data_IF_780868410117
#
_entry.id   IF_780868410117
#
_cell.length_a   1.000
_cell.length_b   1.000
_cell.length_c   1.000
_cell.angle_alpha   90.00
_cell.angle_beta   90.00
_cell.angle_gamma   90.00
#
_symmetry.space_group_name_H-M   'P 1'
#
loop_
_entity.id
_entity.type
_entity.pdbx_description
1 polymer ?
#
# COMPACT_ATOMS: atom_id res chain seq x y z
N UNK A 1 -5.70 8.15 5.00
CA UNK A 1 -4.68 8.35 3.63
C UNK A 1 -6.01 7.26 3.01
N UNK A 2 -6.41 5.88 3.39
CA UNK A 2 -7.25 5.17 2.67
C UNK A 2 -8.65 6.08 2.62
N UNK A 3 -9.04 6.54 3.32
CA UNK A 3 -10.20 7.26 3.51
C UNK A 3 -10.09 8.60 2.58
N UNK A 4 -9.20 9.14 2.50
CA UNK A 4 -9.03 10.72 1.63
C UNK A 4 -9.03 10.33 -0.13
N UNK A 5 -8.35 8.87 -0.12
CA UNK A 5 -8.02 8.27 -1.73
C UNK A 5 -9.42 7.90 -1.83
N UNK A 6 -10.20 7.13 -1.44
CA UNK A 6 -11.47 6.50 -1.40
C UNK A 6 -12.15 7.76 -2.05
N UNK A 7 -12.63 9.12 -1.04
CA UNK A 7 -12.83 10.16 -1.25
C UNK A 7 -12.83 10.76 -2.80
N UNK A 8 -11.50 10.99 -2.80
CA UNK A 8 -10.94 11.36 -4.17
C UNK A 8 -11.07 10.39 -5.45
N UNK A 9 -10.80 9.31 -5.51
CA UNK A 9 -11.20 8.46 -6.52
C UNK A 9 -12.94 7.77 -6.84
N UNK A 10 -13.76 8.53 -5.74
CA UNK A 10 -15.12 8.63 -5.65
C UNK A 10 -15.31 6.20 -5.78
N UNK A 11 -14.72 5.59 -5.29
CA UNK A 11 -13.98 3.86 -5.07
C UNK A 11 -14.55 3.99 -3.70
N UNK A 12 -14.89 2.45 -2.73
CA UNK A 12 -14.95 2.31 -1.82
C UNK A 12 -13.61 1.35 -1.54
N UNK A 13 -12.33 2.04 -0.98
CA UNK A 13 -11.35 1.05 -0.72
C UNK A 13 -11.25 0.65 0.93
N UNK A 14 -10.46 -0.28 0.96
CA UNK A 14 -10.19 -1.15 2.41
C UNK A 14 -8.97 -1.70 2.42
N UNK A 15 -8.60 -1.66 3.42
CA UNK A 15 -7.21 -2.62 3.81
C UNK A 15 -7.73 -3.83 4.44
N UNK A 16 -7.53 -5.05 3.37
CA UNK A 16 -7.74 -6.41 3.88
C UNK A 16 -6.72 -7.14 4.74
N UNK A 17 -5.48 -6.76 4.05
CA UNK A 17 -4.32 -7.38 4.56
C UNK A 17 -2.91 -6.20 4.77
N UNK A 18 -2.04 -6.36 5.31
CA UNK A 18 -0.94 -5.30 5.50
C UNK A 18 0.28 -6.65 5.90
N UNK A 19 1.07 -6.39 4.66
CA UNK A 19 2.40 -7.10 5.31
C UNK A 19 3.72 -6.00 5.35
N UNK A 20 4.46 -5.98 6.08
CA UNK A 20 5.79 -5.22 6.26
C UNK A 20 6.81 -6.05 6.53
N UNK A 21 7.93 -5.70 5.54
CA UNK A 21 9.31 -6.44 5.75
C UNK A 21 10.63 -5.37 5.49
N UNK A 22 11.61 -5.11 7.42
CA UNK A 22 12.45 -4.85 6.57
C UNK A 22 13.66 -5.43 5.25
N UNK A 23 14.43 -5.23 4.46
CA UNK A 23 14.86 -5.84 3.64
C UNK A 23 16.22 -6.25 3.79
N UNK A 24 16.65 -5.05 4.76
CA UNK A 24 18.44 -4.92 5.22
C UNK A 24 18.36 -4.84 6.42
N UNK A 25 19.49 -4.72 6.95
CA UNK A 25 19.70 -4.76 8.52
C UNK A 25 21.05 -3.42 8.50
N UNK A 26 20.70 -2.34 9.01
CA UNK A 26 22.02 -1.27 9.24
C UNK A 26 21.39 0.04 9.00
N UNK A 27 22.32 1.29 8.69
CA UNK A 27 21.62 2.63 8.72
C UNK A 27 21.23 2.86 7.38
N UNK A 28 21.19 2.14 6.09
CA UNK A 28 20.52 2.11 4.52
C UNK A 28 19.56 1.20 4.39
N UNK A 29 18.61 0.56 5.92
CA UNK A 29 17.86 -0.46 5.48
C UNK A 29 16.94 0.45 4.96
N UNK A 30 16.28 -0.53 3.84
CA UNK A 30 15.15 -0.18 3.77
C UNK A 30 13.85 -1.57 3.94
N UNK A 31 12.83 -0.76 3.36
CA UNK A 31 11.22 -1.90 4.14
C UNK A 31 10.80 -1.72 2.81
N UNK A 32 10.15 -3.24 2.98
CA UNK A 32 9.29 -3.59 1.81
C UNK A 32 7.88 -3.57 2.50
N UNK A 33 6.86 -3.05 2.03
CA UNK A 33 5.44 -3.39 2.03
C UNK A 33 4.76 -3.52 1.28
N UNK A 34 3.36 -4.89 1.92
CA UNK A 34 2.80 -5.25 0.36
C UNK A 34 1.04 -4.95 1.31
N UNK A 35 0.83 -4.21 0.61
CA UNK A 35 -0.93 -3.77 1.16
C UNK A 35 -1.82 -5.04 -0.41
N UNK A 36 -2.85 -5.21 0.43
CA UNK A 36 -3.82 -5.60 0.01
C UNK A 36 -5.00 -5.28 0.20
N UNK A 37 -6.07 -4.53 -0.61
CA UNK A 37 -6.67 -3.49 -0.91
C UNK A 37 -8.00 -4.02 -1.45
N UNK A 38 -9.31 -3.56 -0.77
CA UNK A 38 -10.45 -4.76 -1.18
C UNK A 38 -11.40 -3.47 -1.78
N UNK A 39 -11.64 -3.50 -3.10
CA UNK A 39 -12.74 -1.91 -4.03
C UNK A 39 -13.31 -3.09 -4.52
N UNK A 40 -15.00 -2.86 -4.43
CA UNK A 40 -16.08 -2.99 -5.55
C UNK A 40 -15.70 -4.91 -5.40
N UNK A 41 -15.66 -5.53 -4.59
CA UNK A 41 -15.66 -7.00 -4.32
C UNK A 41 -14.45 -7.22 -5.04
N UNK A 42 -13.17 -6.90 -5.29
CA UNK A 42 -12.20 -7.50 -5.86
C UNK A 42 -11.06 -7.26 -5.04
N UNK A 43 -10.29 -8.04 -5.02
CA UNK A 43 -9.02 -7.79 -4.07
C UNK A 43 -7.88 -7.61 -4.73
N UNK A 44 -6.65 -6.42 -4.61
CA UNK A 44 -5.96 -5.82 -5.33
C UNK A 44 -5.05 -5.47 -4.28
N UNK A 45 -3.42 -6.36 -4.85
CA UNK A 45 -2.28 -5.98 -4.21
C UNK A 45 -1.57 -4.87 -4.35
N UNK A 46 -0.50 -4.22 -3.81
CA UNK A 46 0.20 -3.13 -4.00
C UNK A 46 1.32 -3.50 -3.42
N UNK A 47 2.07 -2.55 -3.98
CA UNK A 47 3.79 -3.11 -2.55
C UNK A 47 4.62 -1.76 -2.91
N UNK A 48 5.34 -1.33 -2.09
CA UNK A 48 6.01 -0.39 -1.96
C UNK A 48 7.37 -0.40 -1.41
N UNK A 49 8.49 -0.29 -2.01
CA UNK A 49 9.83 -0.14 -1.32
C UNK A 49 10.62 1.07 -0.68
N UNK A 50 10.83 1.63 0.51
CA UNK A 50 11.35 2.71 0.82
C UNK A 50 12.23 2.72 2.43
N UNK A 51 12.86 3.42 2.95
CA UNK A 51 13.87 3.26 3.55
C UNK A 51 12.43 3.95 5.13
N UNK A 52 11.99 4.48 4.56
CA UNK A 52 10.84 4.64 5.76
C UNK A 52 9.37 3.77 5.65
N UNK A 53 9.53 2.93 6.27
CA UNK A 53 8.46 2.22 6.26
C UNK A 53 6.81 3.04 6.39
N UNK A 54 6.74 4.07 6.59
CA UNK A 54 5.30 4.60 6.66
C UNK A 54 5.68 4.98 5.09
N UNK A 55 6.38 5.53 4.59
CA UNK A 55 6.29 5.87 2.77
C UNK A 55 6.08 4.17 1.94
N UNK A 56 6.94 3.79 2.59
CA UNK A 56 6.65 2.11 1.77
C UNK A 56 5.18 1.89 1.91
N UNK A 57 4.26 1.71 3.40
CA UNK A 57 2.88 1.36 2.96
C UNK A 57 2.42 2.23 2.31
N UNK A 58 2.64 3.46 2.08
CA UNK A 58 1.90 4.94 1.02
C UNK A 58 1.83 4.44 -0.47
N UNK A 59 3.10 4.30 -0.38
CA UNK A 59 3.46 3.62 -1.95
C UNK A 59 2.65 2.24 -2.37
N UNK A 60 2.71 1.43 -1.49
CA UNK A 60 1.70 0.42 -1.68
C UNK A 60 0.00 0.18 -1.83
N UNK A 61 -0.17 1.42 -1.06
CA UNK A 61 -1.35 1.76 -1.52
C UNK A 61 -1.76 1.96 -2.72
N UNK A 62 -1.21 3.01 -2.81
CA UNK A 62 -0.85 3.85 -4.67
C UNK A 62 -0.53 2.84 -5.13
N UNK A 63 -0.18 1.61 -5.41
CA UNK A 63 0.52 1.29 -6.17
C UNK A 63 -0.93 0.00 -6.37
N UNK A 64 -1.48 -0.18 -5.64
CA UNK A 64 -2.95 -1.38 -5.47
C UNK A 64 -3.86 -0.22 -6.44
N UNK A 65 -4.20 1.17 -5.80
CA UNK A 65 -4.88 1.97 -6.49
C UNK A 65 -5.34 2.57 -7.86
N UNK A 66 -3.51 1.92 -8.39
CA UNK A 66 -3.37 2.45 -9.99
C UNK A 66 -3.82 1.31 -11.00
N UNK A 67 -4.07 -0.07 -9.65
CA UNK A 67 -4.32 -1.16 -10.87
C UNK A 67 -5.93 -1.36 -11.09
N UNK A 68 -6.38 -0.58 -10.05
CA UNK A 68 -8.19 -0.21 -10.33
C UNK A 68 -8.56 0.31 -11.43
N UNK A 69 -7.86 1.16 -12.30
CA UNK A 69 -7.73 1.84 -13.27
C UNK A 69 -7.36 0.97 -14.85
#
# INVERSE_FOLDING_TARGET
>A
FIDALSRYLDLPLSVADYSEHSLQRGSDASAICYMDIESDGRRIFGAGINKNIVTASLEAIVSAANRLQ
#
